data_IF_199794050548
#
_entry.id   IF_199794050548
#
_cell.length_a   1.000
_cell.length_b   1.000
_cell.length_c   1.000
_cell.angle_alpha   90.00
_cell.angle_beta   90.00
_cell.angle_gamma   90.00
#
_symmetry.space_group_name_H-M   'P 1'
#
loop_
_entity.id
_entity.type
_entity.pdbx_description
1 polymer ?
#
# COMPACT_ATOMS: atom_id res chain seq x y z
N UNK A 1 25.02 -17.39 -3.56
CA UNK A 1 24.56 -16.57 -2.22
C UNK A 1 23.24 -16.75 -1.68
N UNK A 2 23.02 -17.87 -0.82
CA UNK A 2 21.61 -18.25 -0.50
C UNK A 2 21.01 -17.41 0.17
N UNK A 3 19.69 -16.93 -0.19
CA UNK A 3 19.12 -15.72 0.42
C UNK A 3 18.65 -15.95 2.26
N UNK A 4 18.88 -17.11 2.39
CA UNK A 4 18.52 -17.38 3.97
C UNK A 4 20.17 -17.77 4.91
N UNK A 5 21.13 -17.42 4.46
CA UNK A 5 22.30 -17.47 4.75
C UNK A 5 22.69 -16.31 5.27
N UNK A 6 21.53 -15.60 6.62
CA UNK A 6 21.83 -14.31 6.84
C UNK A 6 23.29 -14.09 7.71
N UNK A 7 24.47 -13.28 7.51
CA UNK A 7 25.23 -12.81 8.44
C UNK A 7 24.90 -12.22 9.58
N UNK A 8 25.75 -12.84 10.58
CA UNK A 8 25.20 -12.77 12.22
C UNK A 8 25.03 -11.51 12.36
N UNK A 9 25.93 -10.56 11.95
CA UNK A 9 25.71 -8.79 12.44
C UNK A 9 24.45 -8.36 11.58
N UNK A 10 24.08 -9.04 10.64
CA UNK A 10 22.33 -8.51 9.92
C UNK A 10 21.40 -9.40 11.04
N UNK A 11 21.45 -10.66 10.94
CA UNK A 11 20.43 -11.56 11.77
C UNK A 11 20.07 -11.01 13.17
N UNK A 12 21.58 -10.00 13.74
CA UNK A 12 21.25 -9.31 15.19
C UNK A 12 20.19 -8.21 15.09
N UNK A 13 20.37 -7.10 13.77
CA UNK A 13 19.43 -6.07 13.43
C UNK A 13 18.05 -6.63 13.18
N UNK A 14 18.01 -8.12 12.57
CA UNK A 14 16.62 -8.56 11.94
C UNK A 14 15.69 -8.86 13.47
N UNK A 15 16.75 -9.22 14.73
CA UNK A 15 15.76 -9.67 16.03
C UNK A 15 15.50 -8.48 16.59
N UNK A 16 16.29 -7.27 16.14
CA UNK A 16 15.96 -6.18 17.23
C UNK A 16 14.83 -5.44 16.09
N UNK A 17 15.13 -5.78 14.82
CA UNK A 17 13.84 -4.92 13.82
C UNK A 17 12.15 -5.61 14.08
N UNK A 18 12.25 -7.22 14.79
CA UNK A 18 11.48 -7.92 14.98
C UNK A 18 10.97 -7.45 16.29
N UNK A 19 11.45 -6.97 17.67
CA UNK A 19 11.28 -6.70 18.75
C UNK A 19 10.57 -5.68 18.60
N UNK A 20 10.73 -4.28 17.50
CA UNK A 20 10.08 -3.16 17.66
C UNK A 20 9.25 -3.57 16.83
N UNK A 21 9.05 -4.14 15.76
CA UNK A 21 7.86 -4.58 15.52
C UNK A 21 6.40 -4.86 16.26
N UNK A 22 7.20 -5.96 17.02
CA UNK A 22 6.35 -6.69 18.12
C UNK A 22 5.88 -5.45 19.35
N UNK A 23 6.52 -4.04 19.12
CA UNK A 23 5.92 -3.32 20.34
C UNK A 23 5.19 -2.58 19.36
N UNK A 24 5.39 -2.31 18.35
CA UNK A 24 4.04 -1.06 17.35
C UNK A 24 3.47 -1.47 16.69
N UNK A 25 2.88 -2.90 16.39
CA UNK A 25 2.44 -3.56 15.79
C UNK A 25 1.76 -4.55 16.05
N UNK A 26 0.01 -4.84 16.73
CA UNK A 26 -1.19 -5.75 16.93
C UNK A 26 -0.53 -7.02 16.47
N UNK A 27 -0.30 -7.85 17.17
CA UNK A 27 0.13 -9.14 16.62
C UNK A 27 -1.44 -9.98 16.12
N UNK A 28 -1.38 -10.50 15.08
CA UNK A 28 -1.99 -11.12 14.39
C UNK A 28 -2.47 -12.32 14.94
N UNK A 29 -3.82 -12.59 15.20
CA UNK A 29 -4.58 -13.36 16.16
C UNK A 29 -5.38 -14.20 15.11
N UNK A 30 -5.31 -15.80 15.06
CA UNK A 30 -6.06 -16.23 14.11
C UNK A 30 -7.61 -16.23 14.91
N UNK A 31 -8.73 -16.10 14.05
CA UNK A 31 -10.00 -16.37 14.01
C UNK A 31 -10.74 -14.61 15.04
N UNK A 32 -9.52 -13.97 14.97
CA UNK A 32 -10.11 -12.89 15.84
C UNK A 32 -9.86 -11.47 14.74
N UNK A 33 -8.87 -11.25 14.51
CA UNK A 33 -8.25 -10.26 13.44
C UNK A 33 -7.74 -10.09 12.62
N UNK A 34 -8.00 -9.11 11.66
CA UNK A 34 -7.64 -9.09 10.44
C UNK A 34 -6.64 -7.59 10.33
N UNK A 35 -5.30 -7.82 10.02
CA UNK A 35 -4.15 -6.89 9.78
C UNK A 35 -3.90 -6.46 8.06
N UNK A 36 -4.57 -5.40 7.61
CA UNK A 36 -4.66 -5.04 5.84
C UNK A 36 -3.61 -3.54 6.30
N UNK A 37 -2.39 -3.68 5.69
CA UNK A 37 -1.68 -2.56 5.15
C UNK A 37 -1.39 -1.86 3.96
N UNK A 38 -0.89 -0.51 3.87
CA UNK A 38 -0.52 -0.50 2.48
C UNK A 38 0.69 0.50 2.05
N UNK A 39 1.81 -0.29 1.42
CA UNK A 39 3.11 0.68 1.14
C UNK A 39 3.42 0.75 -0.38
N UNK A 40 3.70 1.85 -0.66
CA UNK A 40 4.91 2.53 -1.82
C UNK A 40 5.96 2.27 -1.17
N UNK A 41 6.87 0.90 -2.19
CA UNK A 41 7.82 0.17 -2.24
C UNK A 41 9.07 1.19 -3.15
N UNK A 42 9.25 2.05 -2.99
CA UNK A 42 9.99 3.12 -3.88
C UNK A 42 11.06 2.32 -4.97
N UNK A 43 10.38 2.71 -6.27
CA UNK A 43 11.20 1.35 -7.49
C UNK A 43 11.40 -0.06 -7.39
N UNK A 44 10.51 -1.04 -6.84
CA UNK A 44 10.77 -2.22 -5.97
C UNK A 44 10.53 -3.22 -7.17
N UNK A 45 11.75 -3.35 -7.63
CA UNK A 45 12.46 -3.92 -9.00
C UNK A 45 13.24 -4.52 -9.21
N UNK A 46 14.32 -3.83 -9.33
CA UNK A 46 15.89 -4.96 -9.21
C UNK A 46 16.76 -4.64 -7.73
N UNK A 47 17.42 -6.00 -7.72
CA UNK A 47 18.47 -5.71 -6.16
C UNK A 47 19.84 -5.91 -6.51
N UNK A 48 20.64 -5.28 -5.69
CA UNK A 48 22.47 -5.91 -6.00
C UNK A 48 22.32 -6.84 -5.46
N UNK A 49 22.88 -8.42 -5.63
CA UNK A 49 23.14 -9.97 -4.75
C UNK A 49 23.81 -9.67 -3.78
N UNK A 50 24.22 -8.78 -3.03
CA UNK A 50 24.85 -9.03 -1.69
C UNK A 50 24.20 -8.70 -0.58
N UNK A 51 25.41 -9.13 0.31
CA UNK A 51 24.52 -8.70 1.78
C UNK A 51 24.27 -7.02 2.12
N UNK A 52 26.21 -6.45 1.67
CA UNK A 52 26.02 -4.97 1.90
C UNK A 52 26.65 -4.66 0.43
N UNK A 53 25.47 -3.52 -0.45
CA UNK A 53 25.32 -3.08 -1.70
C UNK A 53 26.89 -1.87 -1.58
N UNK A 54 27.93 -2.22 -2.30
CA UNK A 54 29.07 -0.71 -2.18
C UNK A 54 28.36 0.64 -2.88
N UNK A 55 29.01 1.27 -2.52
CA UNK A 55 29.07 2.78 -3.35
C UNK A 55 28.77 3.19 -5.00
N UNK A 56 29.56 1.92 -5.72
CA UNK A 56 29.40 1.71 -7.20
C UNK A 56 28.44 0.93 -7.23
N UNK A 57 27.48 0.10 -6.64
CA UNK A 57 26.98 -1.09 -7.07
C UNK A 57 25.38 0.11 -7.46
N UNK A 58 24.52 -0.19 -8.64
CA UNK A 58 23.14 -0.21 -8.00
C UNK A 58 22.69 -2.21 -8.99
N UNK A 59 20.75 -1.93 -8.69
CA UNK A 59 20.59 -0.63 -7.34
C UNK A 59 20.97 -0.80 -6.18
N UNK A 60 20.72 0.55 -5.13
CA UNK A 60 21.14 0.20 -3.59
C UNK A 60 20.61 -0.70 -3.17
N UNK A 61 19.25 -0.94 -3.27
CA UNK A 61 18.68 -1.87 -2.21
C UNK A 61 19.40 -3.67 -2.88
N UNK A 62 19.90 -4.09 -1.73
CA UNK A 62 20.63 -5.36 -1.66
C UNK A 62 20.00 -6.64 -0.52
N UNK A 63 20.32 -7.60 -0.33
CA UNK A 63 19.86 -8.37 -0.12
C UNK A 63 19.80 -8.36 1.91
N UNK A 64 20.33 -7.25 2.54
CA UNK A 64 19.90 -7.06 4.08
C UNK A 64 18.71 -6.18 3.86
N UNK A 65 18.07 -5.23 3.02
CA UNK A 65 17.14 -4.17 2.74
C UNK A 65 16.22 -5.56 2.38
N UNK A 66 16.17 -6.17 1.36
CA UNK A 66 15.11 -7.25 1.53
C UNK A 66 14.70 -8.21 2.68
N UNK A 67 15.76 -8.07 3.70
CA UNK A 67 15.13 -9.06 4.77
C UNK A 67 14.50 -7.59 5.54
N UNK A 68 14.78 -7.14 6.05
CA UNK A 68 14.04 -5.79 6.63
C UNK A 68 12.69 -5.67 5.54
N UNK A 69 12.36 -5.33 4.79
CA UNK A 69 11.06 -5.23 4.23
C UNK A 69 10.38 -6.51 3.90
N UNK A 70 10.95 -7.85 4.27
CA UNK A 70 10.19 -9.11 4.33
C UNK A 70 9.53 -9.21 6.03
N UNK A 71 10.55 -8.85 6.76
CA UNK A 71 10.22 -8.54 8.02
C UNK A 71 9.08 -7.89 8.75
N UNK A 72 8.86 -7.15 7.64
CA UNK A 72 8.04 -5.45 7.93
C UNK A 72 6.51 -5.93 7.36
N UNK A 73 6.54 -6.90 5.99
CA UNK A 73 5.57 -7.39 5.60
C UNK A 73 4.69 -8.52 6.25
N UNK A 74 5.84 -9.22 7.19
CA UNK A 74 5.27 -10.27 7.84
C UNK A 74 4.12 -9.75 8.87
N UNK A 75 3.95 -8.98 9.07
CA UNK A 75 3.18 -8.12 10.23
C UNK A 75 2.02 -8.41 9.81
N UNK A 76 1.74 -8.30 8.82
CA UNK A 76 0.29 -7.93 7.94
C UNK A 76 -0.17 -9.33 7.41
N UNK A 77 -1.27 -9.19 7.34
CA UNK A 77 -2.07 -10.73 6.85
C UNK A 77 -2.17 -10.25 4.57
N UNK A 78 -2.45 -9.04 4.70
CA UNK A 78 -1.99 -8.68 3.55
C UNK A 78 -1.48 -6.98 2.92
N UNK A 79 -1.02 -6.97 2.11
CA UNK A 79 -0.13 -5.33 2.04
C UNK A 79 -0.83 -5.02 0.68
N UNK A 80 -1.33 -4.11 0.30
CA UNK A 80 -0.79 -3.47 -0.91
C UNK A 80 0.05 -2.67 -1.29
N UNK A 81 0.71 -3.04 -2.38
CA UNK A 81 2.56 -2.88 -2.20
C UNK A 81 2.05 -1.78 -3.68
N UNK A 82 2.97 -0.33 -4.05
CA UNK A 82 2.62 0.49 -4.64
C UNK A 82 4.19 0.67 -5.56
N UNK A 83 4.50 1.01 -6.76
CA UNK A 83 5.80 0.98 -7.72
C UNK A 83 6.52 -0.29 -7.62
N UNK A 84 5.49 -1.37 -7.91
CA UNK A 84 6.63 -2.64 -8.21
C UNK A 84 6.64 -2.40 -9.76
N UNK A 85 7.98 -3.07 -10.20
CA UNK A 85 8.42 -2.76 -11.25
C UNK A 85 8.52 -4.08 -12.45
N UNK A 86 8.65 -3.62 -13.37
CA UNK A 86 8.75 -4.48 -14.53
C UNK A 86 9.48 -5.67 -14.53
N UNK A 87 10.84 -5.64 -13.76
CA UNK A 87 11.67 -6.53 -13.66
C UNK A 87 11.55 -7.32 -11.88
N UNK A 88 10.90 -7.97 -11.83
CA UNK A 88 10.43 -8.64 -10.39
C UNK A 88 11.60 -9.25 -9.33
N UNK A 89 13.01 -9.07 -9.78
CA UNK A 89 13.70 -9.50 -9.36
C UNK A 89 13.60 -9.36 -7.24
N UNK A 90 13.48 -8.49 -6.90
CA UNK A 90 13.36 -7.88 -5.76
C UNK A 90 12.03 -8.56 -5.31
N UNK A 91 10.95 -8.65 -5.59
CA UNK A 91 9.45 -8.93 -5.14
C UNK A 91 9.29 -10.42 -4.97
N UNK A 92 10.23 -11.52 -5.69
CA UNK A 92 10.27 -12.70 -5.93
C UNK A 92 10.89 -13.17 -5.01
N UNK A 93 12.44 -12.35 -4.32
CA UNK A 93 13.23 -12.43 -3.30
C UNK A 93 12.23 -12.50 -1.91
N UNK A 94 11.95 -11.52 -2.00
CA UNK A 94 11.30 -10.86 -0.65
C UNK A 94 10.08 -12.26 -0.80
N UNK A 95 9.31 -12.77 -1.85
CA UNK A 95 8.15 -13.79 -1.66
C UNK A 95 8.68 -15.30 -0.36
N UNK A 96 10.29 -15.19 -1.79
CA UNK A 96 11.28 -16.26 -0.50
C UNK A 96 11.76 -16.20 0.71
N UNK A 97 11.89 -15.16 0.89
CA UNK A 97 11.77 -15.03 2.68
C UNK A 97 10.43 -14.85 2.79
N UNK A 98 9.80 -14.69 2.97
CA UNK A 98 8.01 -14.74 3.53
C UNK A 98 7.90 -16.06 3.34
N UNK A 99 8.23 -16.84 2.44
CA UNK A 99 7.62 -18.57 2.18
C UNK A 99 6.19 -19.07 1.33
N UNK A 100 6.44 -20.18 1.68
CA UNK A 100 5.33 -21.21 0.99
C UNK A 100 3.73 -20.69 0.63
N UNK A 101 3.50 -20.12 2.36
CA UNK A 101 2.39 -19.28 2.28
C UNK A 101 1.81 -18.26 2.26
N UNK A 102 3.17 -17.78 1.31
CA UNK A 102 2.37 -15.93 0.83
C UNK A 102 2.35 -16.27 -0.54
N UNK A 103 1.11 -15.58 -1.30
CA UNK A 103 0.37 -15.55 -2.19
C UNK A 103 0.89 -14.05 -2.86
N UNK A 104 0.69 -14.04 -4.19
CA UNK A 104 0.76 -11.96 -5.10
C UNK A 104 0.10 -12.47 -6.33
N UNK A 105 -0.69 -11.44 -6.31
CA UNK A 105 -1.60 -10.88 -7.43
C UNK A 105 -1.26 -9.61 -7.85
N UNK A 106 -1.14 -9.33 -8.98
CA UNK A 106 -0.34 -7.76 -9.43
C UNK A 106 -1.55 -7.67 -10.81
N UNK A 107 -0.94 -6.68 -11.46
CA UNK A 107 -1.77 -5.82 -12.38
C UNK A 107 -0.68 -6.46 -12.99
N UNK A 108 -0.73 -6.06 -14.92
CA UNK A 108 0.79 -6.16 -15.71
C UNK A 108 0.96 -4.75 -15.68
N UNK A 109 2.41 -4.24 -16.09
CA UNK A 109 2.32 -2.91 -16.71
C UNK A 109 2.14 -2.53 -17.88
N UNK A 110 1.61 -1.26 -18.04
CA UNK A 110 0.73 -0.82 -18.99
C UNK A 110 2.10 -0.52 -19.90
N UNK A 111 1.24 -0.85 -21.53
CA UNK A 111 2.31 -0.48 -22.54
C UNK A 111 2.50 1.07 -22.87
N UNK A 112 3.98 1.12 -23.10
CA UNK A 112 4.51 2.80 -22.84
C UNK A 112 4.69 3.24 -22.11
N UNK A 113 5.83 4.72 -22.09
CA UNK A 113 6.62 5.05 -20.93
C UNK A 113 5.61 5.69 -19.75
N UNK A 114 4.68 6.37 -19.96
CA UNK A 114 3.70 6.62 -19.43
C UNK A 114 3.33 6.27 -18.05
N UNK A 115 3.50 4.45 -17.77
CA UNK A 115 2.71 4.20 -16.74
C UNK A 115 4.73 3.80 -15.75
N UNK A 116 5.53 4.63 -16.11
CA UNK A 116 6.57 4.03 -15.82
C UNK A 116 7.21 3.06 -15.30
N UNK A 117 6.40 1.59 -16.24
CA UNK A 117 6.57 0.35 -15.85
C UNK A 117 6.45 -0.31 -14.44
N UNK A 118 4.97 0.58 -14.24
CA UNK A 118 5.07 -0.08 -12.40
C UNK A 118 3.78 -1.26 -12.66
N UNK A 119 3.66 -1.85 -11.32
CA UNK A 119 2.76 -2.12 -11.24
C UNK A 119 1.56 -2.36 -9.90
N UNK A 120 0.71 -2.41 -9.51
CA UNK A 120 0.40 -2.70 -8.08
C UNK A 120 -0.27 -4.18 -8.06
N UNK A 121 0.38 -4.33 -6.58
CA UNK A 121 0.24 -5.57 -6.22
C UNK A 121 -0.37 -5.91 -4.96
N UNK A 122 -0.63 -7.36 -4.90
CA UNK A 122 -1.30 -7.59 -2.99
C UNK A 122 -0.47 -8.69 -2.87
N UNK A 123 0.55 -8.98 -1.86
CA UNK A 123 1.04 -9.62 -1.11
C UNK A 123 0.29 -10.29 -0.27
N UNK A 124 -0.51 -11.38 0.63
CA UNK A 124 -0.98 -11.71 1.28
C UNK A 124 -0.71 -13.63 1.85
N UNK A 125 -0.55 -13.46 3.08
CA UNK A 125 -0.75 -14.90 3.54
C UNK A 125 -1.68 -16.01 3.96
N UNK A 126 -1.74 -16.78 2.72
CA UNK A 126 -2.81 -17.78 2.21
C UNK A 126 -3.73 -18.71 3.50
N UNK A 127 -2.46 -18.82 4.40
CA UNK A 127 -3.05 -19.23 6.03
C UNK A 127 -4.23 -18.53 6.45
N UNK A 128 -4.24 -17.20 6.62
CA UNK A 128 -4.80 -16.26 6.93
C UNK A 128 -6.06 -15.50 6.15
N UNK A 129 -5.89 -15.49 5.18
CA UNK A 129 -6.32 -14.75 3.69
C UNK A 129 -6.63 -15.55 2.39
N UNK A 130 -8.14 -15.31 1.94
CA UNK A 130 -7.79 -16.22 0.56
C UNK A 130 -8.60 -14.73 -0.58
N UNK A 131 -8.71 -15.51 -1.79
CA UNK A 131 -9.12 -14.42 -2.76
C UNK A 131 -10.73 -14.95 -3.07
N UNK A 132 -11.71 -13.83 -2.79
CA UNK A 132 -13.34 -14.71 -2.93
C UNK A 132 -13.55 -14.21 -4.44
N UNK A 133 -12.86 -13.98 -5.57
CA UNK A 133 -13.53 -13.91 -7.23
C UNK A 133 -13.22 -12.96 -7.88
N UNK A 134 -13.48 -11.49 -7.35
CA UNK A 134 -12.68 -10.60 -8.03
C UNK A 134 -11.53 -10.16 -7.94
N UNK A 135 -10.46 -10.16 -9.46
CA UNK A 135 -9.75 -9.07 -9.31
C UNK A 135 -9.90 -8.43 -10.94
N UNK A 136 -10.25 -6.76 -10.67
CA UNK A 136 -10.31 -6.10 -11.66
C UNK A 136 -9.28 -5.05 -11.62
N UNK A 137 -8.85 -4.41 -12.96
CA UNK A 137 -8.72 -2.60 -13.33
C UNK A 137 -9.89 -1.64 -13.40
N UNK A 138 -9.92 -1.17 -12.80
CA UNK A 138 -10.94 -0.04 -13.06
C UNK A 138 -10.49 1.39 -13.88
N UNK A 139 -10.77 0.93 -14.85
CA UNK A 139 -11.56 2.41 -15.93
C UNK A 139 -12.07 2.92 -15.90
N UNK A 140 -12.24 4.51 -16.08
CA UNK A 140 -13.46 5.25 -15.68
C UNK A 140 -14.54 5.17 -16.89
N UNK A 141 -15.44 5.51 -16.82
CA UNK A 141 -16.91 5.40 -17.90
C UNK A 141 -16.64 6.32 -18.91
N UNK A 142 -16.61 6.22 -20.49
CA UNK A 142 -16.78 7.17 -21.15
C UNK A 142 -17.46 8.51 -20.66
N UNK A 143 -18.72 7.91 -20.41
CA UNK A 143 -19.91 8.71 -20.31
C UNK A 143 -18.91 10.37 -19.31
N UNK A 144 -18.02 9.87 -18.26
CA UNK A 144 -17.41 10.29 -17.41
C UNK A 144 -16.16 11.15 -17.72
N UNK A 145 -15.30 10.68 -18.68
CA UNK A 145 -14.79 11.50 -19.36
C UNK A 145 -14.82 13.25 -20.05
N UNK A 146 -15.82 13.55 -20.29
CA UNK A 146 -16.08 14.92 -20.63
C UNK A 146 -15.90 15.80 -19.05
N UNK A 147 -16.30 15.33 -17.88
CA UNK A 147 -16.28 16.17 -17.02
C UNK A 147 -14.99 16.00 -16.27
N UNK A 148 -13.52 15.29 -16.49
CA UNK A 148 -12.61 14.98 -16.57
C UNK A 148 -11.48 15.76 -16.92
N UNK A 149 -11.32 15.41 -18.29
CA UNK A 149 -10.29 15.81 -19.13
C UNK A 149 -10.55 15.68 -20.36
N UNK A 150 -9.97 16.51 -21.91
CA UNK A 150 -9.39 16.62 -23.04
C UNK A 150 -8.63 15.37 -23.31
N UNK A 151 -7.72 14.94 -22.19
CA UNK A 151 -6.91 13.95 -22.36
C UNK A 151 -7.00 12.45 -21.11
N UNK A 152 -8.36 12.33 -20.45
CA UNK A 152 -8.64 11.79 -19.75
C UNK A 152 -8.58 9.88 -20.10
N UNK A 153 -8.79 9.87 -21.60
CA UNK A 153 -8.88 8.80 -22.12
C UNK A 153 -7.23 8.45 -22.30
N UNK A 154 -6.66 8.98 -22.76
CA UNK A 154 -4.84 8.64 -22.71
C UNK A 154 -4.14 8.58 -21.60
N UNK A 155 -4.75 9.26 -20.56
CA UNK A 155 -4.63 9.00 -19.27
C UNK A 155 -4.81 8.12 -18.01
N UNK A 156 -6.27 7.40 -18.40
CA UNK A 156 -6.84 6.33 -17.71
C UNK A 156 -5.74 4.99 -17.77
N UNK A 157 -4.84 4.56 -19.18
CA UNK A 157 -4.39 3.34 -19.16
C UNK A 157 -3.30 3.41 -18.33
N UNK A 158 -2.76 4.25 -17.40
CA UNK A 158 -1.36 4.41 -17.08
C UNK A 158 -1.14 4.30 -15.68
N UNK A 159 -2.35 4.29 -14.67
CA UNK A 159 -2.38 4.14 -13.68
C UNK A 159 -3.88 3.42 -12.80
N UNK A 160 -4.57 2.63 -13.81
CA UNK A 160 -6.04 2.36 -12.94
C UNK A 160 -6.31 2.12 -11.46
N UNK A 161 -6.76 2.13 -10.79
CA UNK A 161 -7.16 1.49 -9.35
C UNK A 161 -7.41 -0.12 -9.52
N UNK A 162 -6.60 -0.74 -8.49
CA UNK A 162 -6.93 -2.22 -9.21
C UNK A 162 -7.04 -2.76 -7.92
N UNK A 163 -8.71 -3.57 -8.00
CA UNK A 163 -9.50 -4.04 -7.20
C UNK A 163 -9.68 -5.66 -6.85
N UNK A 164 -9.69 -5.76 -5.73
CA UNK A 164 -9.27 -7.55 -5.59
C UNK A 164 -10.06 -8.12 -4.02
N UNK A 165 -10.81 -8.99 -4.62
CA UNK A 165 -12.02 -9.46 -3.42
C UNK A 165 -10.92 -10.47 -2.25
N UNK A 166 -11.33 -10.32 -1.27
CA UNK A 166 -10.70 -11.19 -0.28
C UNK A 166 -11.18 -12.15 0.60
N UNK A 167 -11.56 -13.02 1.43
CA UNK A 167 -12.11 -13.51 2.28
C UNK A 167 -11.16 -13.96 3.51
N UNK A 168 -11.78 -14.06 4.65
CA UNK A 168 -11.42 -14.43 5.93
C UNK A 168 -12.43 -15.32 6.57
N UNK A 169 -12.48 -15.71 7.23
CA UNK A 169 -13.50 -16.95 7.75
C UNK A 169 -15.25 -16.31 7.31
N UNK A 170 -16.02 -15.43 7.66
CA UNK A 170 -17.31 -15.34 7.14
C UNK A 170 -17.29 -14.31 6.53
N UNK A 171 -16.28 -13.40 6.55
CA UNK A 171 -16.44 -12.07 5.58
C UNK A 171 -15.30 -12.24 4.33
N UNK A 172 -16.11 -10.90 3.96
CA UNK A 172 -15.96 -10.83 2.73
C UNK A 172 -15.31 -9.23 2.34
N UNK A 173 -14.25 -9.11 1.74
CA UNK A 173 -13.66 -7.61 1.73
C UNK A 173 -13.12 -7.31 -0.16
N UNK A 174 -13.41 -6.31 -0.57
CA UNK A 174 -12.70 -5.86 -1.78
C UNK A 174 -11.65 -4.55 -1.56
N UNK A 175 -10.33 -4.71 -1.39
CA UNK A 175 -9.24 -3.93 -1.42
C UNK A 175 -9.39 -3.13 -3.06
N UNK A 176 -9.20 -1.71 -3.19
CA UNK A 176 -8.98 -0.77 -4.25
C UNK A 176 -7.57 -0.21 -3.88
N UNK A 177 -6.36 -0.65 -4.54
CA UNK A 177 -5.28 0.30 -4.55
C UNK A 177 -5.14 0.85 -5.36
N UNK A 178 -5.32 2.70 -4.56
CA UNK A 178 -4.58 3.75 -5.71
C UNK A 178 -3.18 4.36 -5.50
N UNK A 179 -3.21 4.46 -7.01
CA UNK A 179 -1.23 5.00 -7.08
C UNK A 179 -1.85 6.41 -8.14
N UNK A 180 -2.02 7.47 -7.33
CA UNK A 180 -2.31 8.83 -8.04
C UNK A 180 -1.47 9.21 -8.32
N UNK A 181 -1.16 10.01 -9.92
CA UNK A 181 0.29 10.23 -10.21
C UNK A 181 0.45 12.06 -9.65
N UNK A 182 1.52 12.12 -9.35
CA UNK A 182 2.21 13.47 -8.93
C UNK A 182 2.16 14.27 -10.29
N UNK A 183 0.76 15.04 -10.54
CA UNK A 183 0.80 16.23 -11.40
C UNK A 183 1.46 17.04 -11.35
N UNK A 184 1.79 17.97 -12.58
CA UNK A 184 2.43 19.16 -12.54
C UNK A 184 1.78 20.21 -11.47
N UNK A 185 0.58 20.22 -11.53
CA UNK A 185 0.41 21.19 -10.74
C UNK A 185 -0.69 20.54 -9.41
N UNK A 186 -1.48 21.19 -8.04
CA UNK A 186 -2.38 20.70 -7.46
C UNK A 186 -3.86 20.93 -8.28
N UNK A 187 -4.34 21.27 -8.75
CA UNK A 187 -5.39 21.35 -9.64
C UNK A 187 -5.34 19.93 -10.76
N UNK A 188 -4.71 19.52 -11.33
CA UNK A 188 -4.89 18.61 -12.48
C UNK A 188 -5.30 17.15 -11.05
N UNK A 189 -5.17 17.26 -10.11
CA UNK A 189 -5.04 16.15 -9.40
C UNK A 189 -6.55 16.45 -8.92
N UNK A 190 -7.25 17.33 -8.27
CA UNK A 190 -8.50 17.62 -8.08
C UNK A 190 -9.39 16.78 -8.85
N UNK A 191 -9.59 16.56 -9.86
CA UNK A 191 -10.66 16.29 -11.15
C UNK A 191 -9.83 14.36 -10.69
N UNK A 192 -9.17 14.32 -11.23
CA UNK A 192 -9.29 12.48 -10.81
C UNK A 192 -9.28 12.56 -9.69
N UNK A 193 -9.07 13.13 -8.64
CA UNK A 193 -9.31 12.41 -7.08
C UNK A 193 -10.96 12.43 -7.38
N UNK A 194 -11.56 13.85 -7.54
CA UNK A 194 -13.41 13.34 -7.48
C UNK A 194 -13.61 12.43 -8.19
N UNK A 195 -13.33 12.01 -9.66
CA UNK A 195 -14.17 11.03 -10.05
C UNK A 195 -14.02 9.81 -9.88
N UNK A 196 -12.96 9.47 -9.20
CA UNK A 196 -11.96 8.17 -8.57
C UNK A 196 -13.08 7.99 -7.49
N UNK A 197 -13.07 9.12 -6.58
CA UNK A 197 -14.21 9.22 -5.52
C UNK A 197 -15.50 9.23 -5.55
N UNK A 198 -15.81 9.80 -6.84
CA UNK A 198 -17.37 9.38 -6.83
C UNK A 198 -18.05 8.15 -7.79
N UNK A 199 -16.69 7.69 -8.19
CA UNK A 199 -16.95 6.28 -8.72
C UNK A 199 -17.02 5.21 -8.13
N UNK A 200 -16.09 5.25 -7.32
CA UNK A 200 -16.33 4.49 -5.86
C UNK A 200 -17.11 4.73 -4.54
N UNK A 201 -17.92 5.75 -4.69
CA UNK A 201 -18.53 5.83 -3.99
C UNK A 201 -20.13 5.29 -4.54
N UNK A 202 -20.17 5.48 -6.02
CA UNK A 202 -21.05 4.90 -6.63
C UNK A 202 -20.60 3.22 -6.36
N UNK A 203 -19.99 2.59 -6.76
CA UNK A 203 -19.47 1.35 -6.77
C UNK A 203 -19.96 0.31 -5.13
N UNK A 204 -19.49 1.33 -4.20
CA UNK A 204 -19.74 1.38 -2.81
C UNK A 204 -21.14 0.45 -2.20
N UNK A 205 -21.98 1.47 -3.28
CA UNK A 205 -23.38 1.40 -2.90
C UNK A 205 -24.20 0.48 -3.59
N UNK A 206 -23.23 0.09 -4.80
CA UNK A 206 -23.91 -1.59 -5.40
C UNK A 206 -23.47 -3.02 -4.44
N UNK A 207 -21.96 -2.52 -4.67
CA UNK A 207 -21.71 -4.28 -3.97
C UNK A 207 -21.97 -4.11 -2.62
N UNK A 208 -22.39 -3.23 -1.74
CA UNK A 208 -23.36 -3.79 -0.33
C UNK A 208 -24.81 -4.78 -0.56
N UNK A 209 -25.26 -4.69 -1.95
CA UNK A 209 -25.87 -5.72 -2.10
C UNK A 209 -25.66 -7.19 -2.22
N UNK A 210 -24.12 -7.21 -1.41
CA UNK A 210 -23.94 -8.54 -1.86
C UNK A 210 -22.84 -8.15 -0.32
N UNK A 211 -23.40 -7.68 0.42
CA UNK A 211 -22.81 -7.27 2.05
C UNK A 211 -21.13 -7.47 2.24
N UNK A 212 -20.84 -6.86 0.70
CA UNK A 212 -18.78 -6.70 0.75
C UNK A 212 -18.41 -5.35 1.46
N UNK A 213 -17.39 -5.84 2.58
CA UNK A 213 -16.52 -4.49 3.23
C UNK A 213 -15.71 -4.04 2.10
N UNK A 214 -15.39 -2.55 1.70
CA UNK A 214 -15.00 -1.93 0.65
C UNK A 214 -14.09 -0.97 1.45
N UNK A 215 -12.79 -1.24 0.94
CA UNK A 215 -11.45 -0.46 1.26
C UNK A 215 -10.44 0.06 0.44
N UNK A 216 -10.40 1.25 0.30
CA UNK A 216 -10.13 1.88 -0.60
C UNK A 216 -8.52 2.48 0.20
N UNK A 217 -7.51 2.04 -0.76
CA UNK A 217 -5.76 2.52 0.29
C UNK A 217 -4.76 2.11 -0.51
N UNK A 218 -3.60 2.73 -0.26
CA UNK A 218 -2.66 3.17 -1.41
C UNK A 218 -2.00 4.72 -1.35
N UNK A 219 -1.34 4.98 -2.45
CA UNK A 219 -0.44 6.49 -2.12
C UNK A 219 -1.41 7.35 -3.50
N UNK A 220 -2.48 8.15 -2.43
CA UNK A 220 -3.19 9.34 -3.31
C UNK A 220 -2.18 10.43 -3.51
N UNK A 221 -1.64 10.60 -2.74
CA UNK A 221 -0.77 11.77 -3.22
C UNK A 221 -0.95 13.41 -2.51
N UNK A 222 -1.79 12.80 -1.66
CA UNK A 222 -2.35 13.66 -1.49
C UNK A 222 -1.84 14.76 -0.37
N UNK A 223 -1.47 16.15 -0.90
CA UNK A 223 -0.15 17.33 0.14
C UNK A 223 -0.54 16.91 1.63
N UNK A 224 -1.48 17.52 1.94
CA UNK A 224 -1.77 17.80 3.59
C UNK A 224 -2.86 16.83 4.03
N UNK A 225 -2.82 17.31 5.36
CA UNK A 225 -4.13 17.07 6.05
C UNK A 225 -4.88 18.21 5.82
N UNK A 226 -6.22 18.18 5.51
CA UNK A 226 -7.29 18.75 5.50
C UNK A 226 -7.16 20.10 4.30
N UNK A 227 -6.21 19.78 3.25
CA UNK A 227 -5.80 20.52 2.43
C UNK A 227 -6.95 19.99 0.70
N UNK A 228 -7.17 20.93 -0.12
CA UNK A 228 -8.05 20.60 -0.78
C UNK A 228 -8.51 19.32 -1.47
N UNK A 229 -7.34 18.88 -1.93
CA UNK A 229 -7.19 17.00 -2.19
C UNK A 229 -7.84 16.51 -1.40
N UNK A 230 -7.38 16.83 -0.06
CA UNK A 230 -7.71 15.94 1.51
C UNK A 230 -9.59 16.02 1.04
N UNK A 231 -10.12 17.33 1.33
CA UNK A 231 -11.48 17.64 1.60
C UNK A 231 -12.41 16.90 0.10
N UNK A 232 -11.38 17.09 -1.11
CA UNK A 232 -12.50 16.76 -1.99
C UNK A 232 -12.61 14.91 -1.92
N UNK A 233 -11.38 14.08 -1.62
CA UNK A 233 -11.57 12.88 -1.66
C UNK A 233 -12.60 12.28 -0.48
N UNK A 234 -12.45 13.12 0.78
CA UNK A 234 -13.65 12.82 1.91
C UNK A 234 -15.23 13.09 1.34
N UNK A 235 -15.02 14.45 0.32
CA UNK A 235 -16.46 14.68 0.32
C UNK A 235 -17.36 14.21 -0.33
N UNK A 236 -17.10 12.96 -0.84
CA UNK A 236 -18.00 11.89 -1.34
C UNK A 236 -17.77 10.59 -0.63
N UNK A 237 -18.12 10.82 0.90
CA UNK A 237 -18.13 10.48 1.66
C UNK A 237 -17.37 8.96 2.40
N UNK A 238 -16.13 9.28 1.85
CA UNK A 238 -14.99 8.51 2.31
C UNK A 238 -14.21 9.11 3.66
N UNK A 239 -14.51 7.91 4.97
CA UNK A 239 -14.27 8.29 6.04
C UNK A 239 -12.68 7.63 6.09
N UNK A 240 -11.33 8.43 6.48
CA UNK A 240 -10.74 7.98 7.22
C UNK A 240 -10.62 7.90 8.61
N UNK A 241 -9.83 6.47 9.43
CA UNK A 241 -10.77 6.79 10.77
C UNK A 241 -9.45 7.46 11.35
N UNK A 242 -9.73 8.30 12.60
CA UNK A 242 -9.20 9.47 13.67
C UNK A 242 -7.73 8.87 13.63
N UNK A 243 -7.46 7.59 14.31
CA UNK A 243 -6.07 7.04 14.39
C UNK A 243 -5.20 6.99 13.13
N UNK A 244 -5.81 7.58 12.09
CA UNK A 244 -5.19 7.65 10.82
C UNK A 244 -4.91 9.03 10.59
N UNK A 245 -5.78 10.09 10.52
CA UNK A 245 -5.49 11.62 10.67
C UNK A 245 -4.58 11.81 11.59
N UNK A 246 -4.36 11.46 12.55
CA UNK A 246 -3.33 11.59 13.79
C UNK A 246 -2.27 12.43 13.25
N UNK A 247 -1.55 13.51 13.57
CA UNK A 247 -0.65 14.06 12.84
C UNK A 247 0.93 13.18 13.06
N UNK A 248 0.50 12.70 14.16
CA UNK A 248 1.99 11.35 14.75
C UNK A 248 1.77 10.54 13.54
N UNK A 249 1.26 10.11 12.93
CA UNK A 249 0.61 9.05 12.30
C UNK A 249 1.95 9.62 10.89
N UNK A 250 3.05 9.01 10.44
CA UNK A 250 3.54 9.97 8.71
C UNK A 250 2.93 9.14 7.90
N UNK A 251 3.44 9.62 6.63
CA UNK A 251 3.56 8.91 5.19
C UNK A 251 4.63 8.63 4.92
N UNK A 252 5.41 10.12 4.91
CA UNK A 252 6.90 10.08 4.19
C UNK A 252 8.20 10.43 5.44
N UNK A 253 9.41 9.52 4.82
CA UNK A 253 10.01 9.64 5.66
C UNK A 253 11.14 10.89 6.10
N UNK A 254 10.94 12.14 4.63
CA UNK A 254 11.44 13.38 4.33
C UNK A 254 10.59 14.28 4.55
N UNK A 255 9.39 14.31 4.87
CA UNK A 255 8.69 15.47 5.24
C UNK A 255 7.29 14.73 6.03
N UNK A 256 7.37 15.78 7.27
CA UNK A 256 5.94 14.88 7.63
C UNK A 256 4.88 15.47 7.46
N UNK A 257 4.56 16.31 7.03
CA UNK A 257 3.69 17.08 6.91
C UNK A 257 2.64 16.42 5.83
N UNK A 258 3.79 15.59 4.91
CA UNK A 258 3.03 15.32 3.97
C UNK A 258 1.85 14.16 4.17
N UNK A 259 1.34 13.89 3.67
CA UNK A 259 -0.42 13.15 3.40
C UNK A 259 -0.41 12.21 2.57
N UNK A 260 0.59 11.62 2.13
CA UNK A 260 0.41 10.80 0.60
C UNK A 260 -0.65 9.65 0.18
N UNK A 261 -0.27 8.36 1.41
CA UNK A 261 -0.79 7.51 1.73
C UNK A 261 -1.98 7.47 2.22
N UNK A 262 -2.75 7.01 2.35
CA UNK A 262 -4.31 6.89 2.79
C UNK A 262 -4.88 5.05 3.00
N UNK A 263 -5.99 4.79 4.26
CA UNK A 263 -6.85 3.85 4.31
C UNK A 263 -7.97 4.49 4.31
N UNK A 264 -9.34 4.20 3.94
CA UNK A 264 -10.32 4.66 3.89
C UNK A 264 -11.48 3.43 3.73
N UNK A 265 -12.71 4.19 3.70
CA UNK A 265 -14.07 3.31 3.49
C UNK A 265 -14.71 4.44 3.48
N UNK A 266 -16.14 3.93 2.61
CA UNK A 266 -17.48 4.50 2.80
C UNK A 266 -18.17 5.01 4.23
N UNK A 267 -18.46 5.64 4.43
CA UNK A 267 -19.17 6.14 5.93
C UNK A 267 -20.34 7.30 6.16
N UNK A 268 -21.37 7.30 6.01
CA UNK A 268 -21.94 8.82 6.08
C UNK A 268 -23.04 8.16 6.99
N UNK A 269 -23.43 9.13 8.18
CA UNK A 269 -24.53 8.96 8.81
C UNK A 269 -25.69 9.19 8.11
N UNK A 270 -26.58 8.33 8.82
CA UNK A 270 -27.85 8.99 7.84
C UNK A 270 -27.86 8.67 6.51
N UNK A 271 -27.23 7.72 5.88
CA UNK A 271 -27.34 7.68 4.53
C UNK A 271 -27.51 5.79 4.00
N UNK A 272 -27.93 5.22 2.99
CA UNK A 272 -28.18 4.68 2.42
C UNK A 272 -26.19 4.18 2.01
N UNK A 273 -25.30 4.82 2.32
CA UNK A 273 -24.04 4.10 2.35
C UNK A 273 -23.76 3.29 3.57
N UNK A 274 -22.89 2.10 3.15
CA UNK A 274 -23.03 1.24 4.62
C UNK A 274 -21.56 1.19 4.80
N UNK A 275 -21.88 0.65 6.24
CA UNK A 275 -21.28 0.68 7.08
C UNK A 275 -19.84 -0.75 7.05
N UNK A 276 -18.67 -0.75 7.26
CA UNK A 276 -18.28 -1.90 7.61
C UNK A 276 -18.73 -3.42 8.48
N UNK A 277 -18.43 -4.42 7.76
CA UNK A 277 -18.97 -5.45 8.90
C UNK A 277 -18.23 -5.88 9.98
N UNK A 278 -16.88 -5.67 9.28
CA UNK A 278 -15.41 -5.77 10.51
C UNK A 278 -15.92 -4.45 11.02
N UNK A 279 -15.35 -4.68 12.37
CA UNK A 279 -14.94 -3.51 13.66
C UNK A 279 -13.49 -2.88 13.63
N UNK A 280 -13.63 -1.54 12.95
CA UNK A 280 -12.35 -0.99 13.18
C UNK A 280 -11.85 -0.91 14.87
N UNK A 281 -10.34 -1.13 14.91
CA UNK A 281 -9.84 -1.32 16.44
C UNK A 281 -8.95 -0.98 16.29
N UNK A 282 -8.13 -0.31 15.29
CA UNK A 282 -6.71 0.19 15.67
C UNK A 282 -6.23 0.52 14.22
N UNK A 283 -5.28 1.56 14.01
CA UNK A 283 -4.69 1.85 12.83
C UNK A 283 -3.51 2.78 12.81
N UNK A 284 -2.44 2.73 12.49
CA UNK A 284 -1.43 3.51 12.36
C UNK A 284 -0.36 3.47 10.81
N UNK A 285 1.16 3.96 11.10
CA UNK A 285 2.27 3.43 10.46
C UNK A 285 3.29 2.66 11.51
N UNK A 286 4.41 2.22 10.18
CA UNK A 286 5.59 1.93 11.35
C UNK A 286 6.51 2.72 10.24
N UNK A 287 7.37 3.13 11.85
CA UNK A 287 8.98 4.29 11.20
C UNK A 287 10.13 2.75 11.52
N UNK A 288 10.20 2.52 10.06
CA UNK A 288 11.43 1.60 10.22
C UNK A 288 12.77 2.63 10.16
N UNK A 289 12.67 3.83 9.89
CA UNK A 289 14.21 4.40 10.19
C UNK A 289 15.09 4.10 11.20
N UNK A 290 14.54 3.80 12.39
CA UNK A 290 15.86 3.73 13.67
C UNK A 290 16.13 2.16 13.91
N UNK A 291 15.28 1.27 13.27
CA UNK A 291 15.87 -0.31 13.38
C UNK A 291 16.54 -1.06 11.66
N UNK A 292 16.28 -0.21 10.58
CA UNK A 292 16.65 -0.34 9.66
C UNK A 292 17.79 -0.08 8.96
N UNK A 293 19.01 -0.79 8.38
CA UNK A 293 19.99 -0.86 8.24
C UNK A 293 20.64 0.13 9.13
N UNK A 294 21.09 0.08 10.13
CA UNK A 294 21.31 0.83 11.41
C UNK A 294 22.80 0.59 11.50
N UNK A 295 23.57 -0.60 10.93
CA UNK A 295 24.59 -1.04 11.41
C UNK A 295 25.53 -0.78 10.39
N UNK A 296 25.03 0.33 8.96
CA UNK A 296 25.48 0.71 8.15
C UNK A 296 25.59 2.17 8.22
N UNK A 297 25.73 2.96 8.91
CA UNK A 297 25.74 4.64 8.61
C UNK A 297 24.95 4.99 7.25
N UNK A 298 23.95 4.48 7.32
CA UNK A 298 23.37 5.16 5.55
C UNK A 298 22.20 6.26 6.13
N UNK A 299 22.45 7.54 4.89
CA UNK A 299 21.22 8.83 4.78
C UNK A 299 20.08 8.43 4.65
N UNK A 300 19.52 9.33 5.42
CA UNK A 300 17.99 9.24 4.31
C UNK A 300 17.45 8.66 3.44
N UNK A 301 18.32 9.50 2.63
CA UNK A 301 18.51 9.07 1.31
C UNK A 301 18.91 7.90 0.72
N UNK A 302 19.64 7.73 0.99
CA UNK A 302 20.09 6.04 1.10
C UNK A 302 19.06 5.00 1.50
N UNK A 303 18.59 5.55 2.64
CA UNK A 303 17.84 4.05 2.85
C UNK A 303 16.20 4.06 2.40
N UNK A 304 16.03 4.96 1.27
CA UNK A 304 14.86 5.32 0.76
C UNK A 304 15.18 4.71 -0.24
N UNK A 305 16.27 4.95 -0.86
CA UNK A 305 16.19 3.87 -2.45
C UNK A 305 16.89 2.16 -1.81
N UNK A 306 16.70 1.71 -0.50
CA UNK A 306 17.24 0.42 -0.27
C UNK A 306 15.70 -0.10 0.51
N UNK A 307 15.00 1.07 1.24
CA UNK A 307 13.63 0.50 1.31
C UNK A 307 12.66 0.91 1.25
N UNK A 308 12.09 2.28 1.75
CA UNK A 308 11.22 3.37 0.52
C UNK A 308 11.38 4.58 1.52
N UNK A 309 10.98 5.43 0.32
CA UNK A 309 10.88 7.07 0.66
C UNK A 309 9.43 7.23 1.47
N UNK A 310 8.42 5.94 1.60
CA UNK A 310 6.93 5.89 2.06
C UNK A 310 7.38 5.03 3.41
N UNK A 311 6.55 5.37 4.53
CA UNK A 311 6.31 4.28 5.84
C UNK A 311 5.08 3.26 5.27
N UNK A 312 4.97 2.17 5.79
CA UNK A 312 3.74 1.49 5.52
C UNK A 312 2.64 2.12 6.45
N UNK A 313 1.32 2.24 6.12
CA UNK A 313 0.10 2.29 6.43
C UNK A 313 -0.50 1.38 7.37
N UNK A 314 -1.07 0.89 8.41
CA UNK A 314 -1.85 0.17 8.29
C UNK A 314 -3.19 0.23 9.29
N UNK A 315 -4.56 -1.10 9.59
CA UNK A 315 -5.67 -0.78 10.00
C UNK A 315 -5.59 -2.32 10.38
N UNK A 316 -6.31 -2.34 11.66
CA UNK A 316 -6.64 -3.48 12.25
C UNK A 316 -8.19 -3.79 12.41
N UNK A 317 -8.60 -4.49 11.94
CA UNK A 317 -9.94 -5.43 12.38
C UNK A 317 -10.28 -6.21 13.33
N UNK A 318 -11.51 -6.34 13.92
CA UNK A 318 -12.12 -7.22 14.53
C UNK A 318 -12.92 -8.10 13.44
N UNK A 319 -12.57 -9.53 13.57
CA UNK A 319 -13.37 -11.01 12.88
C UNK A 319 -14.75 -11.16 13.91
#
# INVERSE_FOLDING_TARGET
>A
MNIHDIPPNIQLELNQLNQDLDQKIPSRKIDKNLLIATWNIRAFGDLTRKWKSADNDTPKRDLHSIQCIAQILKRFDIVAIQEVKANLRALRDTLKILGSHWSLILTDVNRGDAGNGERMAYIFDTRRVKMSGLAAELVIPQEWLNEISDKALTEQFVRNPYAVSFKINNETFILVTLHIKYGKTSSDRIKEIKSIAKWMSDWAKDIHAYHQNFILLGDFNIDKRGDLLNQTFIAEGLHIPEQLQNKTVLRSIFNQTKYYDQIAWFQKPNSNIPQLSMKFLNGGHYDFLPTTLINRNTSKLRKSWMISDHYPLWVEFEL
#
